data_IF_389986951175
#
_entry.id   IF_389986951175
#
_cell.length_a   1.000
_cell.length_b   1.000
_cell.length_c   1.000
_cell.angle_alpha   90.00
_cell.angle_beta   90.00
_cell.angle_gamma   90.00
#
_symmetry.space_group_name_H-M   'P 1'
#
loop_
_entity.id
_entity.type
_entity.pdbx_description
1 polymer ?
#
# COMPACT_ATOMS: atom_id res chain seq x y z
N UNK A 1 -20.40 -10.70 33.69
CA UNK A 1 -19.95 -9.13 33.40
C UNK A 1 -20.07 -9.38 31.82
N UNK A 2 -21.05 -8.98 30.95
CA UNK A 2 -21.29 -8.63 29.43
C UNK A 2 -20.36 -8.31 28.83
N UNK A 3 -19.84 -9.48 27.57
CA UNK A 3 -19.03 -8.93 26.60
C UNK A 3 -19.93 -8.01 25.64
N UNK A 4 -19.81 -7.07 26.03
CA UNK A 4 -20.95 -6.05 24.82
C UNK A 4 -19.99 -6.29 23.37
N UNK A 5 -20.65 -7.25 22.74
CA UNK A 5 -20.87 -6.59 21.18
C UNK A 5 -19.70 -6.19 20.65
N UNK A 6 -18.73 -7.27 19.84
CA UNK A 6 -18.18 -7.24 18.66
C UNK A 6 -16.44 -6.16 18.20
N UNK A 7 -16.34 -5.65 19.13
CA UNK A 7 -15.60 -4.22 19.57
C UNK A 7 -14.34 -4.89 19.67
N UNK A 8 -13.05 -4.46 18.59
CA UNK A 8 -11.96 -5.12 18.76
C UNK A 8 -11.27 -4.15 20.29
N UNK A 9 -10.92 -4.74 21.24
CA UNK A 9 -10.01 -3.94 22.24
C UNK A 9 -9.19 -3.49 21.44
N UNK A 10 -9.01 -1.99 21.74
CA UNK A 10 -7.91 -1.37 20.71
C UNK A 10 -6.89 -0.70 21.81
N UNK A 11 -6.73 -1.11 23.10
CA UNK A 11 -6.14 -0.32 24.53
C UNK A 11 -4.75 -0.91 24.40
N UNK A 12 -4.11 -1.44 23.45
CA UNK A 12 -2.45 -2.08 23.59
C UNK A 12 -2.27 -1.17 21.95
N UNK A 13 -2.87 -0.39 21.03
CA UNK A 13 -2.85 -0.09 19.85
C UNK A 13 -2.47 1.53 19.98
N UNK A 14 -1.47 2.07 19.14
CA UNK A 14 -0.77 3.04 19.02
C UNK A 14 -1.56 3.53 17.76
N UNK A 15 -1.85 5.39 18.06
CA UNK A 15 -2.60 5.56 16.90
C UNK A 15 -2.51 7.05 16.23
N UNK A 16 -2.23 7.21 15.13
CA UNK A 16 -2.16 8.65 14.84
C UNK A 16 -3.40 9.09 13.32
N UNK A 17 -3.91 10.10 13.97
CA UNK A 17 -5.42 10.39 13.24
C UNK A 17 -4.76 11.82 12.49
N UNK A 18 -4.67 11.60 11.23
CA UNK A 18 -4.40 12.68 10.09
C UNK A 18 -5.36 13.27 9.79
N UNK A 19 -5.96 14.42 9.77
CA UNK A 19 -7.07 14.99 9.03
C UNK A 19 -6.63 16.75 9.50
N UNK A 20 -7.01 17.58 8.44
CA UNK A 20 -7.00 18.98 8.59
C UNK A 20 -8.53 19.75 9.48
N UNK A 21 -9.36 18.89 9.18
CA UNK A 21 -10.38 19.47 10.01
C UNK A 21 -10.51 19.15 11.81
N UNK A 22 -10.25 19.40 12.49
CA UNK A 22 -9.88 19.27 14.08
C UNK A 22 -11.40 18.54 14.64
N UNK A 23 -12.40 19.12 14.18
CA UNK A 23 -13.64 18.63 14.22
C UNK A 23 -13.70 16.76 14.02
N UNK A 24 -12.86 16.66 12.89
CA UNK A 24 -13.01 15.23 12.12
C UNK A 24 -12.40 14.61 13.39
N UNK A 25 -10.67 15.02 13.55
CA UNK A 25 -9.85 14.51 14.49
C UNK A 25 -10.23 14.18 16.09
N UNK A 26 -11.31 14.83 16.41
CA UNK A 26 -11.83 15.44 17.47
C UNK A 26 -13.02 13.93 17.57
N UNK A 27 -13.85 13.93 16.26
CA UNK A 27 -14.73 12.81 16.26
C UNK A 27 -14.06 11.83 16.28
N UNK A 28 -13.28 11.13 15.50
CA UNK A 28 -12.68 10.21 15.06
C UNK A 28 -11.66 9.58 16.79
N UNK A 29 -11.30 10.45 16.82
CA UNK A 29 -10.86 10.34 18.53
C UNK A 29 -11.34 9.37 19.88
N UNK A 30 -12.64 10.03 19.67
CA UNK A 30 -13.97 9.91 20.08
C UNK A 30 -14.48 8.50 20.04
N UNK A 31 -14.62 7.57 18.98
CA UNK A 31 -14.31 6.88 18.59
C UNK A 31 -13.67 5.57 18.97
N UNK A 32 -12.43 6.06 19.05
CA UNK A 32 -11.48 5.11 18.45
C UNK A 32 -10.92 5.10 20.66
N UNK A 33 -11.48 5.96 21.41
CA UNK A 33 -11.61 5.90 23.08
C UNK A 33 -12.59 5.43 23.86
N UNK A 34 -13.79 4.97 22.67
CA UNK A 34 -15.07 4.49 22.80
C UNK A 34 -14.67 2.74 22.90
N UNK A 35 -13.62 2.80 21.99
CA UNK A 35 -13.10 1.36 21.47
C UNK A 35 -11.64 1.22 22.41
N UNK A 36 -11.86 1.46 23.10
CA UNK A 36 -10.51 1.66 24.32
C UNK A 36 -9.48 1.75 24.32
N UNK A 37 -9.06 2.76 23.04
CA UNK A 37 -7.31 2.84 22.61
C UNK A 37 -7.48 4.24 23.65
N UNK A 38 -6.12 4.29 23.99
CA UNK A 38 -5.07 5.02 25.35
C UNK A 38 -4.34 5.71 24.22
N UNK A 39 -3.56 5.53 23.21
CA UNK A 39 -2.41 6.06 22.62
C UNK A 39 -2.89 6.62 21.39
N UNK A 40 -3.44 7.41 21.10
CA UNK A 40 -4.09 8.62 19.86
C UNK A 40 -3.27 10.24 19.68
N UNK A 41 -2.52 9.87 18.64
CA UNK A 41 -2.12 11.35 18.70
C UNK A 41 -2.65 11.77 17.41
N UNK A 42 -2.61 13.03 17.00
CA UNK A 42 -3.07 13.99 15.92
C UNK A 42 -2.38 14.78 15.06
N UNK A 43 -2.38 14.96 13.49
CA UNK A 43 -1.79 16.04 12.67
C UNK A 43 -2.72 16.40 12.24
N UNK A 44 -2.32 17.82 11.92
CA UNK A 44 -3.64 18.79 10.55
C UNK A 44 -3.13 18.87 9.76
N UNK A 45 -1.76 18.22 9.48
CA UNK A 45 -1.40 18.47 8.04
C UNK A 45 0.10 17.61 7.79
N UNK A 46 0.79 17.70 6.43
CA UNK A 46 1.08 16.39 5.81
C UNK A 46 2.74 16.53 6.39
N UNK A 47 2.73 17.53 6.72
CA UNK A 47 4.30 17.97 7.31
C UNK A 47 4.32 17.56 8.83
N UNK A 48 3.16 17.89 9.25
CA UNK A 48 3.06 17.51 11.09
C UNK A 48 3.26 15.92 11.10
N UNK A 49 2.73 15.41 10.25
CA UNK A 49 2.11 13.72 10.03
C UNK A 49 3.43 13.01 10.04
N UNK A 50 4.50 13.27 8.55
CA UNK A 50 5.38 12.41 8.35
C UNK A 50 6.50 13.21 10.00
N UNK A 51 6.32 14.43 10.18
CA UNK A 51 7.26 14.46 11.53
C UNK A 51 7.03 13.78 12.74
N UNK A 52 6.01 13.22 12.80
CA UNK A 52 5.46 12.39 13.85
C UNK A 52 5.59 10.78 13.66
N UNK A 53 5.53 10.87 12.34
CA UNK A 53 5.60 9.16 11.87
C UNK A 53 7.66 9.33 12.17
N UNK A 54 7.97 9.59 12.10
CA UNK A 54 9.75 9.78 12.53
C UNK A 54 10.36 9.60 13.01
N UNK A 55 9.44 10.26 14.34
CA UNK A 55 9.92 10.29 15.71
C UNK A 55 9.30 9.16 16.53
N UNK A 56 8.18 8.55 16.08
CA UNK A 56 7.18 7.36 16.45
C UNK A 56 7.09 6.68 15.72
N UNK A 57 6.38 5.44 16.80
CA UNK A 57 5.83 4.10 15.93
C UNK A 57 4.31 4.10 16.23
N UNK A 58 3.86 4.32 14.77
CA UNK A 58 2.08 3.35 15.07
C UNK A 58 1.99 2.37 14.94
N UNK A 59 0.70 1.95 15.11
CA UNK A 59 -0.18 0.49 14.85
C UNK A 59 -0.80 0.54 13.89
N UNK A 60 -1.56 1.99 13.70
CA UNK A 60 -2.58 2.27 13.11
C UNK A 60 -2.55 3.79 12.80
N UNK A 61 -2.20 4.09 11.31
CA UNK A 61 -2.40 5.54 10.75
C UNK A 61 -4.15 5.70 9.86
N UNK A 62 -5.07 6.49 10.53
CA UNK A 62 -5.93 7.03 9.87
C UNK A 62 -5.93 8.14 9.31
N UNK A 63 -5.42 8.65 7.84
CA UNK A 63 -5.39 9.77 6.92
C UNK A 63 -6.17 10.02 6.29
N UNK A 64 -6.75 11.49 6.50
CA UNK A 64 -7.41 12.03 5.36
C UNK A 64 -6.60 11.68 3.58
N UNK A 65 -7.23 12.11 2.95
CA UNK A 65 -7.10 11.80 1.25
C UNK A 65 -6.31 13.28 0.86
N UNK A 66 -7.32 14.53 1.55
CA UNK A 66 -7.08 15.77 0.91
C UNK A 66 -6.79 16.50 2.67
N UNK A 67 -5.70 16.75 2.51
CA UNK A 67 -5.38 17.74 3.70
C UNK A 67 -5.19 19.61 3.76
N UNK A 68 -5.89 19.60 2.65
CA UNK A 68 -5.76 20.87 2.27
C UNK A 68 -4.49 21.10 1.60
N UNK A 69 -3.93 22.81 2.30
CA UNK A 69 -2.38 22.92 1.44
C UNK A 69 -1.31 21.82 1.60
N UNK A 70 -0.07 21.64 0.58
CA UNK A 70 0.66 20.97 0.91
C UNK A 70 0.49 18.54 0.44
N UNK A 71 0.44 18.42 1.27
CA UNK A 71 1.40 16.98 0.96
C UNK A 71 -0.14 16.24 1.61
N UNK A 72 -0.75 15.58 0.31
CA UNK A 72 -2.23 14.91 0.62
C UNK A 72 -1.53 13.31 1.36
N UNK A 73 -2.86 12.85 1.20
CA UNK A 73 -2.93 11.40 2.38
C UNK A 73 -1.67 10.44 1.50
N UNK A 74 -2.06 10.21 -0.08
CA UNK A 74 -1.47 9.76 -1.00
C UNK A 74 -0.12 9.78 -0.83
N UNK A 75 0.83 10.87 -0.65
CA UNK A 75 1.82 11.52 -0.84
C UNK A 75 2.57 11.15 0.66
N UNK A 76 1.89 11.04 1.51
CA UNK A 76 2.42 10.83 2.74
C UNK A 76 2.37 9.25 2.64
N UNK A 77 2.07 8.63 2.41
CA UNK A 77 1.97 7.23 2.07
C UNK A 77 2.99 6.77 1.45
N UNK A 78 3.28 7.41 0.31
CA UNK A 78 4.26 7.11 -0.21
C UNK A 78 5.84 7.57 0.31
N UNK A 79 5.90 8.66 0.51
CA UNK A 79 6.59 9.29 1.55
C UNK A 79 7.44 8.11 2.31
N UNK A 80 6.12 8.11 3.30
CA UNK A 80 6.76 7.30 4.53
C UNK A 80 6.83 5.69 4.23
N UNK A 81 6.48 4.85 3.55
CA UNK A 81 6.83 3.93 2.80
C UNK A 81 8.56 3.67 2.12
N UNK A 82 8.71 4.70 0.91
CA UNK A 82 9.81 4.89 0.06
C UNK A 82 10.88 5.57 1.17
N UNK A 83 10.71 6.41 2.40
CA UNK A 83 11.72 6.53 3.17
C UNK A 83 11.63 5.58 4.78
N UNK A 84 10.97 3.98 4.33
CA UNK A 84 10.96 2.99 5.46
C UNK A 84 10.82 3.90 6.65
N UNK A 85 9.68 4.72 7.24
CA UNK A 85 9.46 5.29 8.08
C UNK A 85 8.49 4.12 8.74
N UNK A 86 7.79 3.10 7.81
CA UNK A 86 6.56 2.74 8.66
C UNK A 86 6.91 0.99 8.79
N UNK A 87 6.49 0.47 9.62
CA UNK A 87 6.82 -1.01 9.80
C UNK A 87 5.53 -1.22 8.85
N UNK A 88 6.00 -3.17 8.67
CA UNK A 88 5.22 -3.57 7.84
C UNK A 88 4.07 -4.39 8.58
N UNK A 89 3.83 -4.26 9.61
CA UNK A 89 3.14 -4.32 10.46
C UNK A 89 2.00 -3.05 11.10
N UNK A 90 2.11 -1.53 10.89
CA UNK A 90 2.33 -0.50 10.40
C UNK A 90 0.78 -0.87 9.50
N UNK A 91 -1.01 -0.38 10.03
CA UNK A 91 -1.92 -0.72 9.54
C UNK A 91 -2.17 1.27 8.68
N UNK A 92 -1.98 1.28 7.69
CA UNK A 92 -2.36 2.49 6.63
C UNK A 92 -4.14 2.72 6.33
N UNK A 93 -4.68 3.25 6.55
CA UNK A 93 -6.35 3.50 6.01
C UNK A 93 -6.75 4.92 5.80
N UNK A 94 -6.76 4.76 4.41
CA UNK A 94 -6.85 6.07 3.99
C UNK A 94 -8.84 6.21 4.19
N UNK A 95 -8.99 7.61 4.92
CA UNK A 95 -9.97 8.05 5.22
C UNK A 95 -10.32 9.62 3.97
N UNK A 96 -11.77 9.32 3.03
CA UNK A 96 -11.99 10.45 2.39
C UNK A 96 -13.41 10.82 2.22
N UNK A 97 -13.72 12.18 1.63
CA UNK A 97 -14.74 12.58 1.48
C UNK A 97 -15.35 11.95 0.07
N UNK A 98 -14.30 11.55 -0.73
CA UNK A 98 -14.22 11.53 -2.34
C UNK A 98 -14.59 10.21 -2.70
N UNK A 99 -15.34 9.65 -3.81
CA UNK A 99 -15.41 8.25 -4.72
C UNK A 99 -14.99 8.77 -5.93
N UNK A 100 -14.11 9.84 -6.03
CA UNK A 100 -13.92 9.73 -7.71
C UNK A 100 -12.92 8.92 -7.68
N UNK A 101 -12.94 8.91 -9.30
CA UNK A 101 -12.20 7.45 -10.20
C UNK A 101 -10.41 7.59 -9.36
N UNK A 102 -10.60 9.22 -9.78
CA UNK A 102 -8.99 9.51 -9.99
C UNK A 102 -8.58 9.15 -8.37
N UNK A 103 -9.12 9.05 -7.26
CA UNK A 103 -8.74 8.66 -5.39
C UNK A 103 -8.72 7.41 -5.53
N UNK A 104 -9.75 6.57 -6.52
CA UNK A 104 -9.78 4.95 -6.49
C UNK A 104 -8.21 4.53 -7.17
N UNK A 105 -7.94 5.14 -7.71
CA UNK A 105 -7.16 4.71 -9.11
C UNK A 105 -5.15 5.34 -8.16
N UNK A 106 -5.29 6.53 -7.56
CA UNK A 106 -3.91 6.63 -6.34
C UNK A 106 -4.23 6.06 -5.50
N UNK A 107 -5.32 5.31 -4.92
CA UNK A 107 -5.48 4.27 -4.13
C UNK A 107 -5.03 2.96 -4.25
N UNK A 108 -5.06 2.69 -5.45
CA UNK A 108 -4.58 1.17 -5.63
C UNK A 108 -2.79 1.28 -6.20
N UNK A 109 -2.92 2.74 -6.12
CA UNK A 109 -1.24 2.84 -6.33
C UNK A 109 -0.11 2.51 -5.46
N UNK A 110 -0.43 3.37 -4.49
CA UNK A 110 -0.03 2.90 -2.68
C UNK A 110 -0.31 2.42 -2.08
N UNK A 111 -1.13 1.30 -2.50
CA UNK A 111 -1.85 0.35 -1.48
C UNK A 111 -2.11 0.41 0.24
N UNK A 112 -2.70 1.51 0.53
CA UNK A 112 -3.30 1.35 1.71
C UNK A 112 -4.36 0.23 2.20
N UNK A 113 -3.91 0.04 3.52
CA UNK A 113 -4.14 -1.81 4.20
C UNK A 113 -6.25 -1.40 3.76
N UNK A 114 -6.65 -0.10 4.07
CA UNK A 114 -7.97 0.16 3.80
C UNK A 114 -8.62 1.80 3.31
N UNK A 115 -9.41 1.61 2.81
CA UNK A 115 -10.11 2.68 1.96
C UNK A 115 -11.66 3.02 3.05
N UNK A 116 -11.50 4.09 3.84
CA UNK A 116 -12.99 4.84 4.32
C UNK A 116 -13.72 5.77 3.93
N UNK A 117 -14.48 5.62 3.04
CA UNK A 117 -15.27 6.80 2.98
C UNK A 117 -16.22 7.89 3.66
N UNK A 118 -15.91 8.83 3.22
CA UNK A 118 -16.82 10.06 4.31
C UNK A 118 -18.30 10.24 4.12
N UNK A 119 -19.45 10.04 4.66
CA UNK A 119 -19.50 9.87 5.88
C UNK A 119 -19.32 8.78 6.77
N UNK A 120 -19.05 8.26 8.02
CA UNK A 120 -18.97 6.54 8.08
C UNK A 120 -19.81 6.68 9.26
N UNK A 121 -20.16 5.36 9.79
CA UNK A 121 -20.66 5.18 11.07
C UNK A 121 -19.56 4.21 11.73
N UNK A 122 -20.07 4.66 13.36
CA UNK A 122 -19.16 3.63 14.37
C UNK A 122 -18.80 2.40 13.94
N UNK A 123 -19.53 2.17 13.53
CA UNK A 123 -20.04 0.26 13.30
C UNK A 123 -19.06 -0.15 12.17
N UNK A 124 -19.47 0.81 11.18
CA UNK A 124 -18.39 0.57 9.94
C UNK A 124 -17.05 0.31 10.29
N UNK A 125 -16.51 1.35 10.78
CA UNK A 125 -14.86 1.62 11.63
C UNK A 125 -14.62 0.65 12.19
N UNK A 126 -15.56 -0.31 12.68
CA UNK A 126 -14.73 -0.94 13.65
C UNK A 126 -14.94 -2.28 12.88
N UNK A 127 -15.92 -2.20 12.28
CA UNK A 127 -16.04 -3.65 11.36
C UNK A 127 -14.71 -3.96 10.58
N UNK A 128 -14.07 -2.51 10.32
CA UNK A 128 -12.75 -2.77 9.58
C UNK A 128 -11.44 -2.93 10.08
N UNK A 129 -11.92 -2.10 11.10
CA UNK A 129 -10.44 -2.35 11.82
C UNK A 129 -10.58 -4.08 12.45
N UNK A 130 -11.35 -4.44 12.49
CA UNK A 130 -11.47 -5.68 13.07
C UNK A 130 -11.07 -6.39 12.14
N UNK A 131 -11.64 -6.62 10.71
CA UNK A 131 -11.03 -7.53 9.62
C UNK A 131 -9.56 -7.40 9.55
N UNK A 132 -8.98 -6.19 9.95
CA UNK A 132 -7.65 -5.64 9.14
C UNK A 132 -6.71 -5.97 10.13
N UNK A 133 -6.96 -5.78 11.37
CA UNK A 133 -6.36 -6.88 12.67
C UNK A 133 -6.74 -8.31 12.71
N UNK A 134 -7.58 -8.52 12.20
CA UNK A 134 -7.15 -9.90 12.17
C UNK A 134 -6.56 -10.59 11.42
N UNK A 135 -6.41 -9.92 9.51
CA UNK A 135 -5.58 -9.75 9.00
C UNK A 135 -3.70 -10.28 9.01
N UNK A 136 -3.85 -8.90 9.49
CA UNK A 136 -2.37 -8.53 10.61
C UNK A 136 -1.87 -9.47 11.40
N UNK A 137 -2.85 -10.17 12.17
CA UNK A 137 -2.32 -11.19 13.07
C UNK A 137 -2.01 -12.42 12.72
N UNK A 138 -2.61 -12.76 11.68
CA UNK A 138 -1.94 -14.18 10.79
C UNK A 138 -0.82 -13.49 10.28
N UNK A 139 0.10 -12.54 9.73
CA UNK A 139 0.95 -12.52 9.20
C UNK A 139 1.54 -11.27 10.11
N UNK A 140 1.62 -11.45 11.35
CA UNK A 140 2.65 -10.89 12.53
C UNK A 140 3.76 -11.56 12.51
N UNK A 141 3.99 -12.73 12.65
CA UNK A 141 5.10 -13.47 13.04
C UNK A 141 6.46 -13.24 11.41
N UNK A 142 5.46 -13.17 10.17
CA UNK A 142 5.95 -12.83 9.39
C UNK A 142 6.27 -11.30 8.92
N UNK A 143 5.56 -10.64 9.43
CA UNK A 143 6.18 -9.19 9.30
C UNK A 143 7.25 -8.64 10.57
N UNK A 144 6.87 -9.30 11.70
CA UNK A 144 8.31 -9.30 13.16
C UNK A 144 9.40 -9.58 12.23
N UNK A 145 9.49 -10.59 11.44
CA UNK A 145 10.80 -10.82 10.65
C UNK A 145 11.38 -9.78 9.35
N UNK A 146 10.23 -9.19 8.98
CA UNK A 146 10.78 -8.29 7.70
C UNK A 146 10.82 -7.13 8.75
N UNK A 147 10.57 -6.73 9.36
CA UNK A 147 10.67 -5.31 10.07
C UNK A 147 12.36 -5.11 11.10
N UNK A 148 12.77 -6.47 10.82
CA UNK A 148 13.84 -6.88 11.37
C UNK A 148 15.33 -7.11 9.98
N UNK A 149 14.66 -7.07 8.92
CA UNK A 149 15.12 -7.06 7.72
C UNK A 149 15.25 -8.85 7.60
N UNK A 150 15.03 -9.65 8.75
CA UNK A 150 15.24 -11.14 8.04
C UNK A 150 14.19 -11.67 6.91
N UNK A 151 14.73 -11.34 5.85
CA UNK A 151 13.45 -11.80 4.84
C UNK A 151 13.81 -13.15 4.72
N UNK A 152 15.16 -13.89 5.16
CA UNK A 152 14.61 -15.60 4.79
C UNK A 152 14.06 -16.26 5.63
N UNK A 153 13.95 -15.97 6.58
CA UNK A 153 12.93 -16.34 7.60
C UNK A 153 11.78 -15.77 7.62
N UNK A 154 11.25 -14.19 7.10
CA UNK A 154 9.83 -14.23 6.49
C UNK A 154 9.39 -14.92 5.75
N UNK A 155 10.38 -16.04 4.64
CA UNK A 155 9.82 -16.35 3.60
C UNK A 155 9.89 -17.38 4.36
N UNK A 156 10.58 -18.37 5.23
CA UNK A 156 9.89 -19.70 5.80
C UNK A 156 8.47 -19.37 6.21
N UNK A 157 8.47 -18.05 6.88
CA UNK A 157 7.07 -18.30 7.38
C UNK A 157 5.78 -17.80 6.34
N UNK A 158 5.82 -17.58 5.66
CA UNK A 158 5.11 -17.22 4.73
C UNK A 158 4.49 -19.26 3.82
N UNK A 159 5.25 -19.73 3.52
CA UNK A 159 5.55 -21.12 3.71
C UNK A 159 4.42 -21.56 4.89
N UNK A 160 4.77 -21.39 5.94
CA UNK A 160 4.03 -22.33 7.09
C UNK A 160 2.34 -21.63 6.64
N UNK A 161 2.34 -20.60 6.81
CA UNK A 161 1.14 -19.82 6.99
C UNK A 161 0.47 -20.07 5.65
N UNK A 162 1.05 -19.91 4.33
CA UNK A 162 0.07 -20.55 3.38
C UNK A 162 -0.70 -21.78 3.48
N UNK A 163 0.08 -22.79 4.12
CA UNK A 163 -0.41 -24.03 4.36
C UNK A 163 -1.87 -23.93 5.58
N UNK A 164 -1.47 -23.26 6.56
CA UNK A 164 -2.35 -23.00 7.73
C UNK A 164 -3.46 -22.20 7.43
N UNK A 165 -3.42 -21.24 6.22
CA UNK A 165 -4.61 -20.15 5.99
C UNK A 165 -4.74 -20.51 4.54
N UNK A 166 -5.07 -21.45 3.98
CA UNK A 166 -5.03 -21.64 2.03
C UNK A 166 -6.57 -20.38 1.81
N UNK A 167 -7.48 -19.80 2.46
CA UNK A 167 -8.38 -18.70 2.33
C UNK A 167 -7.04 -17.10 1.97
N UNK A 168 -6.21 -17.34 2.73
CA UNK A 168 -5.53 -16.22 2.62
C UNK A 168 -3.70 -16.47 1.70
N UNK A 169 -3.99 -17.69 1.04
CA UNK A 169 -2.46 -17.73 0.29
C UNK A 169 -1.96 -17.08 -0.78
N UNK A 170 -3.00 -16.82 -1.43
CA UNK A 170 -2.34 -15.82 -2.56
C UNK A 170 -1.76 -14.16 -2.17
N UNK A 171 -2.85 -13.50 -1.06
CA UNK A 171 -1.97 -12.39 -0.75
C UNK A 171 -0.62 -13.05 0.21
N UNK A 172 -0.44 -13.98 0.78
CA UNK A 172 0.98 -14.43 1.33
C UNK A 172 1.97 -14.95 -0.04
N UNK A 173 1.59 -15.35 -1.01
CA UNK A 173 1.92 -15.84 -1.86
C UNK A 173 2.29 -14.38 -2.23
N UNK A 174 2.21 -13.52 -2.33
CA UNK A 174 2.56 -12.03 -2.69
C UNK A 174 3.44 -11.04 -2.27
N UNK A 175 3.28 -11.38 -0.83
CA UNK A 175 3.89 -10.97 0.13
C UNK A 175 5.67 -11.81 -0.15
N UNK A 176 5.45 -13.08 0.34
CA UNK A 176 6.47 -13.90 0.03
C UNK A 176 7.51 -13.44 -1.24
N UNK A 177 6.97 -13.16 -2.15
CA UNK A 177 7.57 -12.83 -3.84
C UNK A 177 8.14 -11.68 -3.56
N UNK A 178 7.32 -10.32 -3.07
CA UNK A 178 7.98 -9.81 -2.65
C UNK A 178 9.24 -9.64 -1.82
N UNK A 179 9.51 -10.22 -0.41
CA UNK A 179 10.79 -10.50 0.21
C UNK A 179 11.41 -11.25 -0.76
N UNK A 180 11.42 -12.67 -1.45
CA UNK A 180 12.00 -12.71 -2.29
C UNK A 180 13.08 -11.93 -3.11
N UNK A 181 12.57 -10.43 -3.90
CA UNK A 181 13.25 -9.63 -4.47
C UNK A 181 14.07 -8.97 -3.15
N UNK A 182 13.36 -8.69 -2.32
CA UNK A 182 13.96 -7.91 -1.64
C UNK A 182 15.19 -8.69 -1.03
N UNK A 183 15.46 -9.74 -1.15
CA UNK A 183 16.48 -10.49 -0.29
C UNK A 183 17.09 -11.27 -1.48
N UNK A 184 16.98 -10.81 -2.90
CA UNK A 184 17.64 -11.17 -4.27
C UNK A 184 17.60 -12.37 -4.59
N UNK A 185 16.57 -13.49 -4.40
CA UNK A 185 15.63 -14.28 -4.80
C UNK A 185 15.09 -14.12 -5.98
N UNK A 186 15.37 -13.89 -6.80
CA UNK A 186 15.00 -13.26 -7.90
C UNK A 186 14.05 -14.98 -8.71
N UNK A 187 14.48 -15.51 -9.47
CA UNK A 187 14.42 -16.74 -9.92
C UNK A 187 13.17 -17.73 -8.54
N UNK A 188 13.12 -17.33 -7.35
CA UNK A 188 12.11 -18.02 -6.74
C UNK A 188 10.70 -16.73 -6.71
N UNK A 189 10.83 -15.79 -6.68
CA UNK A 189 9.89 -14.78 -6.83
C UNK A 189 9.18 -14.93 -8.46
N UNK A 190 9.83 -15.29 -9.69
CA UNK A 190 9.53 -15.96 -10.77
C UNK A 190 9.00 -17.00 -10.51
N UNK A 191 9.24 -17.82 -9.71
CA UNK A 191 8.23 -19.00 -9.47
C UNK A 191 7.04 -18.92 -9.07
N UNK A 192 7.34 -18.12 -8.05
CA UNK A 192 6.22 -17.20 -7.59
C UNK A 192 4.59 -16.73 -7.79
N UNK A 193 5.25 -16.24 -9.11
CA UNK A 193 4.51 -15.35 -10.11
C UNK A 193 4.19 -15.97 -10.67
N UNK A 194 4.51 -16.71 -11.66
CA UNK A 194 4.05 -17.61 -12.43
C UNK A 194 2.85 -19.05 -12.11
N UNK A 195 3.51 -19.51 -10.79
CA UNK A 195 2.12 -20.19 -9.94
C UNK A 195 0.75 -19.71 -9.46
N UNK A 196 1.13 -18.11 -9.11
CA UNK A 196 0.27 -17.50 -9.20
C UNK A 196 -0.73 -17.38 -10.48
N UNK A 197 -0.11 -16.67 -11.52
CA UNK A 197 -0.90 -16.68 -12.71
C UNK A 197 -1.63 -17.94 -13.24
N UNK A 198 -1.14 -19.41 -12.92
CA UNK A 198 -1.58 -20.72 -12.99
C UNK A 198 -2.79 -20.99 -12.62
N UNK A 199 -3.40 -19.52 -11.47
CA UNK A 199 -4.14 -19.98 -11.03
C UNK A 199 -5.55 -19.12 -11.44
N UNK A 200 -5.23 -17.94 -11.99
CA UNK A 200 -5.84 -16.45 -11.87
C UNK A 200 -5.09 -15.50 -12.55
N UNK A 201 -5.20 -14.60 -13.53
CA UNK A 201 -4.83 -13.68 -14.05
C UNK A 201 -4.52 -12.22 -12.96
N UNK A 202 -3.61 -11.74 -12.03
CA UNK A 202 -3.28 -11.29 -11.52
C UNK A 202 -2.55 -9.98 -11.84
N UNK A 203 -2.72 -8.93 -12.05
CA UNK A 203 -1.75 -7.55 -12.73
C UNK A 203 -0.91 -7.70 -11.90
N UNK A 204 -0.71 -7.91 -10.43
CA UNK A 204 0.30 -8.12 -9.28
C UNK A 204 1.39 -8.80 -9.79
N UNK A 205 1.33 -9.89 -10.26
CA UNK A 205 1.99 -11.13 -10.78
C UNK A 205 2.73 -11.19 -12.01
N UNK A 206 2.14 -10.19 -13.14
CA UNK A 206 2.42 -9.79 -14.12
C UNK A 206 3.89 -8.99 -14.25
N UNK A 207 2.97 -7.82 -13.08
CA UNK A 207 4.29 -6.90 -12.97
C UNK A 207 5.37 -7.08 -12.51
N UNK A 208 5.42 -8.28 -11.23
CA UNK A 208 6.23 -8.79 -10.84
C UNK A 208 7.06 -9.66 -11.75
N UNK A 209 6.90 -10.29 -13.08
CA UNK A 209 7.55 -10.86 -13.71
C UNK A 209 8.28 -9.97 -14.59
N UNK A 210 7.06 -8.87 -15.30
CA UNK A 210 7.81 -7.51 -15.72
C UNK A 210 8.93 -6.80 -15.09
N UNK A 211 8.97 -6.37 -13.80
CA UNK A 211 10.22 -6.25 -13.33
C UNK A 211 11.31 -7.03 -13.30
N UNK A 212 10.96 -8.37 -13.08
CA UNK A 212 12.18 -9.45 -13.13
C UNK A 212 12.98 -9.40 -14.56
N UNK A 213 12.07 -9.11 -15.68
CA UNK A 213 12.45 -9.08 -17.20
C UNK A 213 13.35 -7.91 -16.94
N UNK A 214 12.88 -6.71 -16.78
CA UNK A 214 13.76 -5.51 -16.80
C UNK A 214 15.21 -5.55 -15.88
N UNK A 215 14.84 -6.36 -14.66
CA UNK A 215 16.23 -6.55 -14.40
C UNK A 215 17.32 -7.35 -14.98
N UNK A 216 17.07 -8.14 -15.13
CA UNK A 216 17.69 -9.34 -16.55
C UNK A 216 18.40 -8.09 -17.83
N UNK A 217 17.41 -7.09 -17.92
CA UNK A 217 17.92 -6.46 -19.30
C UNK A 217 17.07 -6.57 -20.21
N UNK A 218 15.95 -7.70 -20.28
CA UNK A 218 15.40 -8.09 -21.37
C UNK A 218 14.29 -7.14 -21.32
N UNK A 219 14.47 -5.61 -21.71
CA UNK A 219 13.46 -4.60 -21.59
C UNK A 219 12.15 -4.73 -22.76
N UNK A 220 12.10 -5.00 -24.20
CA UNK A 220 11.30 -4.72 -24.85
C UNK A 220 10.26 -6.25 -23.89
N UNK A 221 10.40 -7.28 -23.55
CA UNK A 221 9.78 -8.43 -22.70
C UNK A 221 9.11 -8.04 -21.98
N UNK A 222 9.50 -7.05 -21.07
CA UNK A 222 8.81 -5.95 -19.95
C UNK A 222 8.21 -5.30 -20.50
N UNK A 223 8.56 -4.81 -21.72
CA UNK A 223 7.41 -3.65 -21.94
C UNK A 223 6.22 -4.34 -22.37
N UNK A 224 6.33 -5.44 -23.22
CA UNK A 224 5.14 -6.74 -23.77
C UNK A 224 4.03 -6.97 -22.43
N UNK A 225 5.06 -6.97 -21.63
CA UNK A 225 4.00 -7.88 -20.13
C UNK A 225 3.55 -6.79 -20.03
N UNK A 226 4.16 -5.16 -19.56
CA UNK A 226 3.55 -3.97 -18.96
C UNK A 226 2.26 -3.70 -20.08
N UNK A 227 2.50 -3.39 -21.25
CA UNK A 227 1.61 -3.47 -22.32
C UNK A 227 0.02 -4.44 -22.27
N UNK A 228 0.34 -5.88 -22.00
CA UNK A 228 -1.10 -6.51 -21.43
C UNK A 228 -1.58 -5.83 -20.20
N UNK A 229 -0.63 -5.51 -19.42
CA UNK A 229 -1.44 -4.93 -17.89
C UNK A 229 -2.46 -3.35 -17.88
N UNK A 230 -2.00 -3.04 -18.66
CA UNK A 230 -2.53 -2.00 -18.86
C UNK A 230 -3.45 -1.70 -19.68
N UNK A 231 -3.60 -2.56 -20.94
CA UNK A 231 -4.90 -2.82 -21.74
C UNK A 231 -5.81 -3.91 -21.11
N UNK A 232 -5.42 -5.00 -20.30
CA UNK A 232 -6.60 -5.17 -18.74
C UNK A 232 -6.74 -4.98 -18.17
N UNK A 233 -5.77 -3.60 -17.41
CA UNK A 233 -6.26 -3.01 -16.19
C UNK A 233 -6.15 -1.31 -16.94
N UNK A 234 -6.56 -0.99 -17.50
CA UNK A 234 -6.48 0.49 -18.02
C UNK A 234 -6.38 1.28 -16.95
N UNK A 235 -6.65 1.07 -15.26
CA UNK A 235 -6.42 1.91 -13.97
C UNK A 235 -5.08 1.61 -13.31
N UNK A 236 -4.20 0.63 -13.82
CA UNK A 236 -3.10 0.09 -13.38
C UNK A 236 -1.80 0.92 -13.36
N UNK A 237 -1.53 2.32 -12.67
CA UNK A 237 -0.76 3.29 -12.54
C UNK A 237 0.67 2.43 -12.75
N UNK A 238 0.82 2.15 -11.48
CA UNK A 238 2.38 0.95 -11.54
C UNK A 238 2.60 0.33 -12.77
N UNK A 239 1.82 -0.28 -13.55
CA UNK A 239 2.03 -0.60 -14.83
C UNK A 239 1.98 0.34 -16.01
N UNK A 240 1.80 1.67 -16.02
CA UNK A 240 2.26 2.76 -16.92
C UNK A 240 3.62 3.32 -16.33
N UNK A 241 3.77 3.25 -15.07
CA UNK A 241 5.08 4.03 -14.31
C UNK A 241 6.28 2.92 -15.13
N UNK A 242 5.96 1.92 -15.05
CA UNK A 242 7.06 0.55 -15.31
C UNK A 242 7.62 0.84 -16.98
N UNK A 243 5.78 1.22 -17.77
CA UNK A 243 6.03 0.46 -18.43
C UNK A 243 6.73 2.13 -19.72
N UNK A 244 6.65 3.18 -19.18
CA UNK A 244 7.82 4.09 -19.31
C UNK A 244 8.87 3.95 -19.00
N UNK A 245 9.51 3.46 -17.68
CA UNK A 245 10.96 3.11 -17.60
C UNK A 245 11.50 1.97 -18.28
N UNK A 246 10.55 1.01 -18.99
CA UNK A 246 11.10 0.08 -20.08
C UNK A 246 11.66 0.55 -20.93
N UNK A 247 10.39 1.53 -21.86
CA UNK A 247 11.00 2.70 -22.77
C UNK A 247 12.22 3.55 -22.44
N UNK A 248 12.66 4.44 -21.28
CA UNK A 248 13.70 4.81 -20.92
C UNK A 248 14.77 3.91 -21.06
N UNK A 249 14.82 3.00 -20.43
CA UNK A 249 16.12 1.89 -20.69
C UNK A 249 16.22 1.31 -22.56
N UNK A 250 15.67 1.67 -23.24
CA UNK A 250 15.61 1.50 -24.87
C UNK A 250 16.20 2.71 -25.31
N UNK A 251 16.51 3.77 -24.61
CA UNK A 251 16.32 5.05 -25.43
C UNK A 251 15.43 5.66 -25.78
N UNK A 252 14.03 4.91 -25.45
CA UNK A 252 12.39 5.86 -26.44
C UNK A 252 12.28 6.46 -25.35
N UNK A 253 12.67 7.89 -25.13
CA UNK A 253 11.75 8.84 -24.65
C UNK A 253 10.33 9.57 -25.29
N UNK A 254 10.19 9.48 -26.52
CA UNK A 254 9.47 9.98 -26.85
C UNK A 254 7.78 8.94 -26.35
N UNK A 255 7.45 7.56 -26.31
CA UNK A 255 7.15 6.44 -25.90
C UNK A 255 7.05 6.35 -24.67
N UNK A 256 8.32 6.85 -23.69
CA UNK A 256 7.99 6.66 -22.17
C UNK A 256 6.92 8.63 -21.93
N UNK A 257 7.36 9.08 -22.68
CA UNK A 257 6.55 10.90 -22.38
C UNK A 257 5.04 10.52 -22.68
N UNK A 258 4.64 10.14 -23.80
CA UNK A 258 3.38 9.61 -23.55
C UNK A 258 2.58 8.93 -22.89
N UNK A 259 3.26 7.41 -22.57
CA UNK A 259 2.75 6.92 -21.27
C UNK A 259 2.76 7.53 -20.10
N UNK A 260 3.92 8.22 -19.82
CA UNK A 260 3.88 9.01 -18.11
C UNK A 260 2.91 10.27 -18.41
N UNK A 261 2.24 10.90 -19.58
CA UNK A 261 1.20 11.90 -19.74
C UNK A 261 -0.40 11.05 -19.36
N UNK A 262 -0.20 10.19 -19.85
CA UNK A 262 -1.48 9.35 -19.89
C UNK A 262 -1.46 8.70 -18.32
N UNK A 263 -0.31 8.48 -17.53
CA UNK A 263 -0.78 8.41 -16.33
C UNK A 263 -0.88 9.06 -15.26
N UNK A 264 -0.30 10.46 -15.47
CA UNK A 264 -0.02 11.68 -15.15
C UNK A 264 -2.20 11.95 -15.12
N UNK A 265 -2.61 11.95 -16.14
CA UNK A 265 -4.21 11.83 -16.56
C UNK A 265 -4.84 11.18 -15.20
N UNK A 266 -4.37 10.13 -15.30
CA UNK A 266 -5.21 9.09 -14.44
C UNK A 266 -4.62 9.28 -12.51
N UNK A 267 -3.69 9.78 -12.19
CA UNK A 267 -3.62 9.83 -10.91
C UNK A 267 -2.37 11.41 -11.43
N UNK A 268 -2.50 12.49 -11.06
CA UNK A 268 -2.14 13.75 -11.32
C UNK A 268 -1.03 13.91 -9.56
N UNK A 269 -1.38 13.33 -8.46
CA UNK A 269 -0.42 13.34 -7.64
C UNK A 269 0.85 12.45 -7.19
N UNK A 270 1.24 11.80 -8.27
CA UNK A 270 2.01 11.20 -8.15
C UNK A 270 3.59 12.02 -7.88
N UNK A 271 4.46 11.75 -7.04
CA UNK A 271 5.39 12.65 -6.87
C UNK A 271 6.59 12.30 -7.47
N UNK A 272 6.67 10.99 -7.77
CA UNK A 272 7.82 10.28 -8.83
C UNK A 272 7.68 10.80 -10.44
N UNK A 273 6.26 10.46 -10.79
CA UNK A 273 6.09 10.68 -12.00
C UNK A 273 6.04 12.38 -12.08
N UNK A 274 5.91 13.10 -11.53
CA UNK A 274 5.59 14.61 -11.63
C UNK A 274 7.01 15.01 -12.01
N UNK A 275 8.02 14.46 -11.53
CA UNK A 275 9.36 14.69 -11.61
C UNK A 275 10.06 13.74 -12.70
N UNK A 276 9.58 12.93 -12.84
CA UNK A 276 9.72 12.40 -14.04
C UNK A 276 9.66 13.09 -15.50
N UNK A 277 8.54 13.78 -15.81
CA UNK A 277 7.92 14.99 -16.39
C UNK A 277 8.64 16.38 -16.52
N UNK A 278 9.36 16.54 -15.62
CA UNK A 278 10.19 17.89 -15.27
C UNK A 278 11.41 17.42 -15.85
N UNK A 279 11.93 16.59 -15.85
CA UNK A 279 12.77 16.07 -16.43
C UNK A 279 13.53 15.79 -17.80
N UNK A 280 12.53 15.18 -18.90
CA UNK A 280 12.45 14.62 -19.71
C UNK A 280 12.04 16.43 -20.68
#
# INVERSE_FOLDING_TARGET
MLVRTGVANLSNLSFLVIDDFANYRSMLKGLLRDAMASSIDEASDGVSAVNKIEKNQYDIILCDYDLGQGKNGQQILEEVKSRNLIKYSTIYIMVTAENTMDMVLGAVEYRPDDYLTKPFTKELLYRRLKVILSKKKILKSIYSQADKNNYEEAIKLCDKQILAFPKVAVEIARIKAEFCIKSGKNDLAESIYRKVLDIREFSWAKIGLGKIEMKKGNNFQAQEIFEEVVDENKTCIEAYDLLAEAFEKEDDFDNSQEILMKATKLSPNGLTRNRALTNA
#
